data_IF_364182586241
#
_entry.id   IF_364182586241
#
_cell.length_a   1.000
_cell.length_b   1.000
_cell.length_c   1.000
_cell.angle_alpha   90.00
_cell.angle_beta   90.00
_cell.angle_gamma   90.00
#
_symmetry.space_group_name_H-M   'P 1'
#
loop_
_entity.id
_entity.type
_entity.pdbx_description
1 polymer ?
#
# COMPACT_ATOMS: atom_id res chain seq x y z
N UNK A 1 -8.04 13.28 13.94
CA UNK A 1 -6.77 12.76 13.09
C UNK A 1 -6.24 14.35 12.46
N UNK A 2 -4.92 14.87 12.45
CA UNK A 2 -4.39 16.09 11.87
C UNK A 2 -4.26 15.94 10.27
N UNK A 3 -4.28 16.71 9.78
CA UNK A 3 -3.97 17.22 8.46
C UNK A 3 -2.56 16.22 7.71
N UNK A 4 -1.87 15.62 6.84
CA UNK A 4 -0.94 15.29 6.16
C UNK A 4 -0.14 16.70 6.22
N UNK A 5 1.41 16.63 7.04
CA UNK A 5 2.30 17.50 6.99
C UNK A 5 2.51 17.61 5.15
N UNK A 6 3.37 18.72 5.21
CA UNK A 6 3.66 19.20 3.46
C UNK A 6 4.35 17.64 2.60
N UNK A 7 5.69 17.73 3.73
CA UNK A 7 6.74 16.11 3.64
C UNK A 7 6.09 15.17 3.14
N UNK A 8 4.78 14.46 3.91
CA UNK A 8 4.01 13.61 3.78
C UNK A 8 3.34 13.66 2.33
N UNK A 9 2.52 14.46 2.07
CA UNK A 9 1.63 14.80 0.93
C UNK A 9 2.67 14.94 -0.42
N UNK A 10 4.18 15.43 -0.20
CA UNK A 10 4.91 15.58 -1.33
C UNK A 10 4.89 14.21 -1.57
N UNK A 11 5.42 14.17 -0.87
CA UNK A 11 6.29 11.91 -0.90
C UNK A 11 5.46 10.89 -1.22
N UNK A 12 3.81 11.19 -1.00
CA UNK A 12 2.78 10.23 -1.31
C UNK A 12 2.10 10.36 -2.71
N UNK A 13 2.27 12.06 -3.29
CA UNK A 13 2.13 12.56 -4.23
C UNK A 13 2.99 12.80 -5.64
N UNK A 14 3.76 12.00 -4.91
CA UNK A 14 5.50 11.95 -6.02
C UNK A 14 4.55 11.64 -7.05
N UNK A 15 5.51 11.96 -8.83
CA UNK A 15 4.67 11.07 -9.71
C UNK A 15 5.95 10.14 -10.09
N UNK A 16 5.50 8.99 -10.17
CA UNK A 16 5.77 7.59 -10.37
C UNK A 16 6.38 7.34 -11.86
N UNK A 17 7.36 7.38 -12.40
CA UNK A 17 7.59 6.69 -13.82
C UNK A 17 8.26 5.31 -13.79
N UNK A 18 7.66 4.48 -14.20
CA UNK A 18 7.40 3.06 -14.26
C UNK A 18 7.74 2.81 -12.89
N UNK A 19 6.85 3.19 -12.42
CA UNK A 19 5.94 2.46 -10.87
C UNK A 19 5.96 0.97 -10.64
N UNK A 20 5.81 0.59 -9.64
CA UNK A 20 5.27 -0.46 -9.57
C UNK A 20 3.63 -1.22 -9.26
N UNK A 21 3.29 -2.33 -9.03
CA UNK A 21 1.99 -2.66 -8.88
C UNK A 21 1.73 -2.56 -7.60
N UNK A 22 0.23 -1.66 -7.83
CA UNK A 22 -0.23 -1.75 -6.09
C UNK A 22 -1.27 -2.93 -6.00
N UNK A 23 -1.35 -3.81 -5.60
CA UNK A 23 -2.11 -5.24 -5.16
C UNK A 23 -2.80 -5.32 -4.27
N UNK A 24 -3.97 -5.52 -3.97
CA UNK A 24 -4.74 -5.70 -2.86
C UNK A 24 -4.81 -7.24 -2.69
N UNK A 25 -4.84 -7.74 -1.85
CA UNK A 25 -5.40 -9.35 -1.13
C UNK A 25 -6.00 -9.66 0.03
N UNK A 26 -7.09 -10.69 -0.06
CA UNK A 26 -7.66 -11.04 1.11
C UNK A 26 -6.85 -11.36 2.08
N UNK A 27 -7.12 -11.83 2.97
CA UNK A 27 -6.29 -12.13 4.26
C UNK A 27 -6.34 -13.68 4.21
N UNK A 28 -7.20 -14.62 3.19
CA UNK A 28 -7.27 -15.20 3.32
C UNK A 28 -5.91 -16.32 2.01
N UNK A 29 -5.55 -15.09 1.33
CA UNK A 29 -4.46 -14.99 0.23
C UNK A 29 -3.56 -14.79 0.51
N UNK A 30 -3.45 -13.81 1.48
CA UNK A 30 -1.97 -13.13 2.34
C UNK A 30 -0.25 -14.04 1.95
N UNK A 31 -0.81 -15.38 2.41
CA UNK A 31 0.20 -15.95 2.67
C UNK A 31 0.99 -16.80 1.41
N UNK A 32 0.08 -17.21 0.37
CA UNK A 32 0.13 -17.65 -0.77
C UNK A 32 0.80 -16.97 -1.73
N UNK A 33 0.37 -15.52 -1.65
CA UNK A 33 0.65 -14.59 -2.61
C UNK A 33 1.84 -13.92 -2.15
N UNK A 34 2.23 -13.98 -1.02
CA UNK A 34 3.89 -13.61 -0.65
C UNK A 34 4.71 -14.88 -1.20
N UNK A 35 4.19 -16.18 -0.64
CA UNK A 35 4.97 -17.42 -1.14
C UNK A 35 5.60 -17.05 -2.52
N UNK A 36 4.42 -16.76 -3.46
CA UNK A 36 4.76 -16.65 -5.11
C UNK A 36 5.73 -15.63 -5.08
N UNK A 37 5.50 -14.26 -4.60
CA UNK A 37 6.24 -13.18 -4.59
C UNK A 37 8.05 -13.52 -4.66
N UNK A 38 7.89 -14.29 -3.55
CA UNK A 38 9.24 -14.73 -2.59
C UNK A 38 9.34 -15.59 -3.98
N UNK A 39 9.09 -16.68 -4.72
CA UNK A 39 10.02 -17.49 -5.48
C UNK A 39 10.01 -16.62 -6.64
N UNK A 40 9.43 -15.70 -7.08
CA UNK A 40 9.38 -14.49 -8.03
C UNK A 40 10.84 -13.67 -7.93
N UNK A 41 11.82 -13.79 -6.57
CA UNK A 41 12.52 -12.82 -6.37
C UNK A 41 12.14 -11.22 -5.50
N UNK A 42 10.79 -11.54 -5.22
CA UNK A 42 10.42 -10.40 -4.64
C UNK A 42 9.69 -10.21 -3.61
N UNK A 43 10.74 -9.74 -2.59
CA UNK A 43 10.02 -9.83 -0.94
C UNK A 43 9.61 -8.13 -0.44
N UNK A 44 7.99 -8.82 -0.55
CA UNK A 44 7.06 -7.78 -0.29
C UNK A 44 6.94 -7.51 1.46
N UNK A 45 6.70 -6.30 1.93
CA UNK A 45 5.67 -6.06 2.98
C UNK A 45 4.24 -5.52 2.86
N UNK A 46 3.44 -5.65 3.04
CA UNK A 46 2.00 -5.02 3.04
C UNK A 46 2.43 -3.36 3.59
N UNK A 47 1.79 -2.31 2.61
CA UNK A 47 1.93 -0.88 3.15
C UNK A 47 0.43 -0.53 3.46
N UNK A 48 -0.17 -1.06 3.79
CA UNK A 48 -1.56 -0.52 4.72
C UNK A 48 -2.79 -1.79 4.12
N UNK A 49 -3.78 -1.21 4.38
CA UNK A 49 -5.41 -2.18 4.63
C UNK A 49 -6.66 -1.55 3.86
N UNK A 50 -7.48 -2.31 3.28
CA UNK A 50 -8.62 -1.63 3.00
C UNK A 50 -9.65 -1.55 4.18
N UNK A 51 -10.43 -0.71 3.97
CA UNK A 51 -11.35 -0.33 5.29
C UNK A 51 -12.87 -0.12 4.31
N UNK A 52 -13.62 -0.12 5.17
CA UNK A 52 -15.21 0.47 4.49
C UNK A 52 -15.00 2.41 4.12
N UNK A 53 -15.88 2.51 3.47
CA UNK A 53 -15.76 3.96 3.24
C UNK A 53 -15.65 4.85 4.55
N UNK A 54 -14.58 5.64 4.50
CA UNK A 54 -14.55 6.65 6.13
C UNK A 54 -14.94 7.71 5.25
N UNK A 55 -14.66 9.05 6.28
CA UNK A 55 -14.81 10.52 6.10
C UNK A 55 -13.25 11.01 5.33
N UNK A 56 -12.25 10.23 5.32
CA UNK A 56 -10.61 10.43 4.67
C UNK A 56 -11.07 9.11 3.54
N UNK A 57 -10.15 9.01 2.17
CA UNK A 57 -10.40 8.03 1.38
C UNK A 57 -8.74 7.62 1.74
N UNK A 58 -7.92 7.87 2.32
CA UNK A 58 -6.41 7.42 3.02
C UNK A 58 -6.40 8.12 4.37
N UNK A 59 -5.86 7.05 5.12
CA UNK A 59 -5.25 7.48 6.60
C UNK A 59 -4.26 7.04 6.57
N UNK A 60 -2.82 8.02 7.46
CA UNK A 60 -1.81 7.35 7.49
C UNK A 60 -1.03 7.26 8.77
N UNK A 61 -0.49 6.46 9.33
CA UNK A 61 -0.77 6.13 11.13
C UNK A 61 1.29 6.54 11.45
#
# INVERSE_FOLDING_TARGET
MAALSDAQRDLLCDPQTSGGLLVAVSPEGEAEFLTVAAELGLLLNPIGTLRERQTHAVEVF
#
